data_IF_279767358023
#
_entry.id   IF_279767358023
#
_cell.length_a   1.000
_cell.length_b   1.000
_cell.length_c   1.000
_cell.angle_alpha   90.00
_cell.angle_beta   90.00
_cell.angle_gamma   90.00
#
_symmetry.space_group_name_H-M   'P 1'
#
loop_
_entity.id
_entity.type
_entity.pdbx_description
1 polymer ?
#
# COMPACT_ATOMS: atom_id res chain seq x y z
N UNK A 1 -2.08 -8.95 5.41
CA UNK A 1 -1.17 -8.93 6.91
C UNK A 1 -0.05 -10.37 6.87
N UNK A 2 -0.60 -11.72 6.53
CA UNK A 2 0.07 -12.70 6.49
C UNK A 2 1.52 -12.73 5.45
N UNK A 3 1.69 -12.31 4.72
CA UNK A 3 2.85 -12.32 3.68
C UNK A 3 3.73 -11.77 4.28
N UNK A 4 3.22 -10.70 4.96
CA UNK A 4 4.28 -9.94 5.95
C UNK A 4 5.93 -10.46 6.76
N UNK A 5 4.97 -11.69 7.22
CA UNK A 5 5.60 -12.64 8.06
C UNK A 5 7.24 -13.21 7.46
N UNK A 6 6.81 -13.13 5.97
CA UNK A 6 8.64 -13.46 5.55
C UNK A 6 9.10 -12.24 5.38
N UNK A 7 8.61 -10.97 5.31
CA UNK A 7 8.91 -9.77 4.50
C UNK A 7 10.15 -9.13 5.89
N UNK A 8 11.54 -9.62 5.09
CA UNK A 8 12.56 -8.92 5.71
C UNK A 8 12.53 -7.70 6.41
N UNK A 9 11.80 -6.85 5.77
CA UNK A 9 11.57 -5.58 5.80
C UNK A 9 10.75 -5.27 7.60
N UNK A 10 9.90 -6.08 7.75
CA UNK A 10 8.97 -6.16 8.66
C UNK A 10 9.98 -6.42 10.10
N UNK A 11 10.35 -7.64 10.12
CA UNK A 11 11.40 -7.91 10.85
C UNK A 11 12.60 -6.92 11.34
N UNK A 12 12.78 -6.42 10.71
CA UNK A 12 14.32 -5.15 11.07
C UNK A 12 13.05 -3.77 11.41
N UNK A 13 12.12 -3.81 10.81
CA UNK A 13 11.13 -2.58 11.78
C UNK A 13 10.98 -2.24 13.17
N UNK A 14 10.64 -4.17 12.81
CA UNK A 14 10.38 -4.75 14.78
C UNK A 14 11.52 -4.47 15.95
N UNK A 15 12.74 -4.75 15.48
CA UNK A 15 13.82 -5.18 15.99
C UNK A 15 14.08 -3.75 16.12
N UNK A 16 14.18 -2.57 15.52
CA UNK A 16 14.35 -1.25 15.49
C UNK A 16 13.89 -0.29 16.07
N UNK A 17 11.93 -0.53 15.74
CA UNK A 17 11.48 0.71 16.36
C UNK A 17 10.73 -0.20 17.95
N UNK A 18 10.37 -1.36 17.83
CA UNK A 18 9.51 -1.58 18.79
C UNK A 18 10.00 -0.94 20.43
N UNK A 19 11.30 -1.65 20.29
CA UNK A 19 12.24 -1.37 21.58
C UNK A 19 11.99 0.17 22.38
N UNK A 20 11.64 1.25 21.43
CA UNK A 20 12.11 2.79 21.79
C UNK A 20 10.28 2.94 22.01
N UNK A 21 9.37 1.78 22.35
CA UNK A 21 8.11 2.16 22.91
C UNK A 21 8.14 1.05 24.54
N UNK A 22 8.71 0.52 24.27
CA UNK A 22 8.80 -0.35 25.70
C UNK A 22 9.27 0.81 26.78
N UNK A 23 8.27 0.39 27.91
CA UNK A 23 8.64 0.87 29.17
C UNK A 23 9.97 0.22 29.92
N UNK A 24 10.63 1.02 30.74
CA UNK A 24 11.82 0.28 31.17
C UNK A 24 11.09 -0.41 32.56
N UNK A 25 12.20 -1.89 32.74
CA UNK A 25 11.76 -2.27 33.76
C UNK A 25 10.28 -3.58 33.78
N UNK A 26 9.94 -3.58 32.15
CA UNK A 26 8.45 -4.61 32.04
C UNK A 26 9.28 -5.45 31.16
N UNK A 27 8.72 -7.14 31.18
CA UNK A 27 9.16 -7.97 30.10
C UNK A 27 8.73 -7.75 29.25
N UNK A 28 10.13 -7.68 28.13
CA UNK A 28 9.97 -6.92 26.76
C UNK A 28 9.20 -8.07 26.02
N UNK A 29 8.45 -9.54 26.01
CA UNK A 29 8.09 -10.18 25.32
C UNK A 29 6.54 -10.05 25.41
N UNK A 30 6.26 -9.22 26.40
CA UNK A 30 4.90 -9.40 26.92
C UNK A 30 4.43 -8.14 25.73
N UNK A 31 5.48 -7.06 25.99
CA UNK A 31 5.34 -5.66 25.30
C UNK A 31 5.35 -5.80 23.38
N UNK A 32 6.25 -6.65 23.29
CA UNK A 32 6.46 -7.33 21.84
C UNK A 32 5.11 -7.45 21.57
N UNK A 33 4.38 -8.46 22.06
CA UNK A 33 3.31 -9.38 21.34
C UNK A 33 1.90 -8.27 21.47
N UNK A 34 1.66 -7.30 22.29
CA UNK A 34 0.98 -5.93 22.64
C UNK A 34 1.54 -5.09 21.40
N UNK A 35 2.42 -4.62 21.48
CA UNK A 35 2.56 -3.54 20.28
C UNK A 35 2.67 -4.61 18.37
N UNK A 36 2.73 -5.47 18.75
CA UNK A 36 2.59 -6.35 17.25
C UNK A 36 1.13 -6.52 17.13
N UNK A 37 0.68 -7.00 18.54
CA UNK A 37 -0.99 -7.34 17.72
C UNK A 37 -1.99 -5.83 17.71
N UNK A 38 -1.53 -4.45 18.33
CA UNK A 38 -1.99 -3.33 17.89
C UNK A 38 -1.54 -3.13 16.33
N UNK A 39 -0.87 -3.49 16.31
CA UNK A 39 -0.05 -2.78 14.38
C UNK A 39 -0.65 -4.04 13.48
N UNK A 40 -1.40 -5.42 13.92
CA UNK A 40 -1.82 -6.21 13.20
C UNK A 40 -3.26 -5.84 13.39
N UNK A 41 -4.18 -5.83 14.34
CA UNK A 41 -5.02 -4.81 14.02
C UNK A 41 -5.21 -3.39 13.69
N UNK A 42 -4.56 -2.44 13.55
CA UNK A 42 -4.90 -1.23 12.87
C UNK A 42 -4.72 -1.48 11.34
N UNK A 43 -3.72 -2.23 11.18
CA UNK A 43 -3.04 -2.69 9.58
C UNK A 43 -4.31 -3.78 8.99
N UNK A 44 -5.28 -4.22 9.66
CA UNK A 44 -6.52 -5.04 9.51
C UNK A 44 -7.40 -4.24 9.15
N UNK A 45 -8.09 -3.45 10.08
CA UNK A 45 -8.64 -2.24 10.15
C UNK A 45 -8.35 -1.45 8.72
N UNK A 46 -7.45 -1.06 8.44
CA UNK A 46 -7.18 -0.27 7.14
C UNK A 46 -7.33 -0.86 6.29
N UNK A 47 -6.96 -2.44 5.95
CA UNK A 47 -6.86 -3.45 4.87
C UNK A 47 -8.90 -3.61 4.57
N UNK A 48 -9.46 -3.51 5.35
CA UNK A 48 -11.01 -3.68 5.11
C UNK A 48 -11.06 -2.38 4.74
N UNK A 49 -10.66 -1.53 5.50
CA UNK A 49 -11.74 0.07 5.03
C UNK A 49 -11.06 0.12 3.27
N UNK A 50 -10.11 -0.10 3.05
CA UNK A 50 -9.57 -0.05 1.33
C UNK A 50 -10.40 -1.13 0.73
N UNK A 51 -10.51 -2.21 1.30
CA UNK A 51 -11.12 -3.25 0.47
C UNK A 51 -12.79 -3.14 0.54
N UNK A 52 -13.50 -2.07 1.20
CA UNK A 52 -14.81 -2.11 1.27
C UNK A 52 -15.24 -0.06 0.42
N UNK A 53 -14.27 0.29 0.51
CA UNK A 53 -14.07 1.40 -0.41
C UNK A 53 -13.76 1.46 -1.78
N UNK A 54 -13.32 0.29 -1.64
CA UNK A 54 -12.70 -0.31 -3.12
C UNK A 54 -14.43 -0.47 -4.10
N UNK A 55 -15.56 -1.22 -3.55
CA UNK A 55 -16.52 -1.26 -3.88
C UNK A 55 -17.43 0.23 -4.45
N UNK A 56 -17.28 0.91 -3.47
CA UNK A 56 -17.60 2.70 -3.80
C UNK A 56 -16.63 3.39 -5.06
N UNK A 57 -15.79 2.88 -5.19
CA UNK A 57 -14.60 2.76 -5.93
C UNK A 57 -14.89 2.19 -7.64
N UNK A 58 -15.02 1.32 -7.10
CA UNK A 58 -15.35 0.81 -8.66
C UNK A 58 -17.07 0.88 -9.17
N UNK A 59 -17.87 1.42 -8.59
CA UNK A 59 -18.95 2.03 -9.30
C UNK A 59 -18.58 2.91 -10.04
N UNK A 60 -17.65 3.75 -9.36
CA UNK A 60 -17.63 5.09 -10.19
C UNK A 60 -16.24 4.54 -11.67
N UNK A 61 -15.46 3.71 -11.31
CA UNK A 61 -13.98 3.34 -12.50
C UNK A 61 -15.26 2.78 -12.94
N UNK A 62 -16.17 2.10 -12.93
CA UNK A 62 -16.97 1.39 -14.30
C UNK A 62 -18.04 2.32 -14.92
N UNK A 63 -17.65 3.46 -14.96
CA UNK A 63 -18.95 4.73 -15.37
C UNK A 63 -18.08 4.66 -17.04
N UNK A 64 -19.23 4.66 -17.89
CA UNK A 64 -18.24 4.65 -19.12
C UNK A 64 -17.84 6.16 -18.99
N UNK A 65 -18.00 7.00 -19.24
CA UNK A 65 -17.24 8.55 -19.12
C UNK A 65 -15.86 8.17 -18.18
N UNK A 66 -15.75 7.67 -17.47
CA UNK A 66 -14.32 7.08 -16.49
C UNK A 66 -13.90 5.98 -17.57
N UNK A 67 -13.82 5.22 -17.45
CA UNK A 67 -13.46 4.05 -18.48
C UNK A 67 -12.57 5.14 -20.56
N UNK A 68 -13.15 5.82 -20.58
CA UNK A 68 -13.29 6.70 -22.01
C UNK A 68 -12.08 7.70 -21.31
N UNK A 69 -12.01 8.23 -20.17
CA UNK A 69 -11.24 8.88 -20.13
C UNK A 69 -9.74 8.43 -19.81
N UNK A 70 -9.78 7.67 -19.01
CA UNK A 70 -8.58 6.20 -19.08
C UNK A 70 -8.44 5.91 -20.43
N UNK A 71 -8.73 5.20 -20.88
CA UNK A 71 -8.64 4.99 -22.45
C UNK A 71 -7.87 6.18 -23.53
N UNK A 72 -8.46 7.31 -23.09
CA UNK A 72 -7.82 8.64 -23.77
C UNK A 72 -6.68 8.89 -23.26
N UNK A 73 -6.71 9.22 -22.38
CA UNK A 73 -5.13 9.26 -21.86
C UNK A 73 -3.76 8.47 -22.01
N UNK A 74 -4.47 6.81 -21.88
CA UNK A 74 -3.24 5.95 -21.96
C UNK A 74 -2.82 6.02 -23.77
N UNK A 75 -3.68 6.02 -24.43
CA UNK A 75 -3.35 6.32 -25.36
C UNK A 75 -3.06 7.82 -26.17
N UNK A 76 -3.59 8.76 -25.41
CA UNK A 76 -2.52 9.77 -25.43
C UNK A 76 -1.13 10.41 -25.21
N UNK A 77 -0.56 9.34 -23.92
CA UNK A 77 0.61 8.97 -23.95
C UNK A 77 1.27 8.15 -24.54
N UNK A 78 0.69 6.92 -25.07
CA UNK A 78 1.68 6.09 -26.35
C UNK A 78 1.84 7.28 -27.52
N UNK A 79 0.94 8.01 -28.13
CA UNK A 79 0.75 8.76 -28.98
C UNK A 79 1.85 9.84 -28.76
N UNK A 80 2.41 10.36 -27.62
CA UNK A 80 3.56 11.07 -27.21
C UNK A 80 4.56 10.36 -27.08
N UNK A 81 4.63 9.35 -26.39
CA UNK A 81 6.22 8.36 -26.52
C UNK A 81 6.18 7.85 -27.81
N UNK A 82 5.48 7.90 -28.65
CA UNK A 82 6.01 7.61 -30.06
C UNK A 82 6.35 8.55 -30.83
N UNK A 83 5.83 10.08 -30.86
CA UNK A 83 6.12 11.35 -31.01
C UNK A 83 7.63 11.38 -30.42
N UNK A 84 7.95 11.13 -29.08
CA UNK A 84 9.16 11.59 -28.82
C UNK A 84 10.28 10.44 -29.18
N UNK A 85 9.87 9.16 -29.52
CA UNK A 85 10.93 8.26 -30.27
C UNK A 85 11.21 8.71 -31.77
N UNK A 86 10.43 8.98 -32.30
CA UNK A 86 10.50 9.61 -33.52
C UNK A 86 11.23 11.04 -33.91
N UNK A 87 11.13 11.86 -32.86
CA UNK A 87 11.89 12.60 -32.76
C UNK A 87 13.06 12.84 -31.99
N UNK A 88 13.47 11.33 -30.70
CA UNK A 88 14.08 11.52 -30.80
C UNK A 88 15.63 10.70 -31.27
N UNK A 89 15.25 9.88 -32.54
CA UNK A 89 16.13 9.64 -33.07
C UNK A 89 17.26 10.69 -33.88
N UNK A 90 18.16 10.78 -33.02
CA UNK A 90 19.40 11.22 -33.38
C UNK A 90 20.29 10.97 -32.66
#
# INVERSE_FOLDING_TARGET
MLGNLLNPKMGIFYVSFLPQFMPIGHSPLIWTFILVSIHVVIGTIWSVTLILSTHFASTILKKNAVVKAMDRATGGLFLYFAANLVLSTR
#
